data_IF_906233109976
#
_entry.id   IF_906233109976
#
_cell.length_a   1.000
_cell.length_b   1.000
_cell.length_c   1.000
_cell.angle_alpha   90.00
_cell.angle_beta   90.00
_cell.angle_gamma   90.00
#
_symmetry.space_group_name_H-M   'P 1'
#
loop_
_entity.id
_entity.type
_entity.pdbx_description
1 polymer ?
#
# COMPACT_ATOMS: atom_id res chain seq x y z
N UNK A 1 -13.87 -13.16 12.87
CA UNK A 1 -15.44 -13.86 13.89
C UNK A 1 -14.95 -13.26 15.04
N UNK A 2 -14.09 -13.69 15.61
CA UNK A 2 -14.37 -13.18 16.84
C UNK A 2 -14.26 -11.80 17.21
N UNK A 3 -13.73 -10.78 16.01
CA UNK A 3 -13.45 -9.10 16.16
C UNK A 3 -15.09 -8.49 15.73
N UNK A 4 -16.18 -9.12 15.69
CA UNK A 4 -17.47 -8.92 14.67
C UNK A 4 -17.58 -8.50 13.78
N UNK A 5 -16.39 -8.65 12.88
CA UNK A 5 -16.26 -8.09 11.34
C UNK A 5 -16.65 -9.33 10.41
N UNK A 6 -17.15 -10.61 11.11
CA UNK A 6 -17.78 -11.25 9.98
C UNK A 6 -19.10 -10.98 9.60
N UNK A 7 -19.57 -10.84 8.21
CA UNK A 7 -20.36 -10.85 7.55
C UNK A 7 -20.59 -11.66 6.44
N UNK A 8 -21.70 -12.46 6.81
CA UNK A 8 -22.65 -13.43 5.82
C UNK A 8 -22.41 -12.75 4.33
N UNK A 9 -22.33 -13.82 3.54
CA UNK A 9 -21.85 -13.87 2.40
C UNK A 9 -23.11 -14.82 1.29
N UNK A 10 -23.10 -14.64 0.24
CA UNK A 10 -23.87 -16.29 -0.30
C UNK A 10 -22.62 -17.31 -0.56
N UNK A 11 -21.59 -17.07 -0.27
CA UNK A 11 -20.88 -18.60 -0.28
C UNK A 11 -20.81 -19.31 1.34
N UNK A 12 -21.65 -20.62 1.34
CA UNK A 12 -22.08 -21.62 2.22
C UNK A 12 -20.98 -22.78 2.54
N UNK A 13 -21.26 -23.61 2.98
CA UNK A 13 -20.39 -24.98 3.16
C UNK A 13 -21.12 -25.79 2.03
N UNK A 14 -20.24 -27.07 1.31
CA UNK A 14 -21.06 -27.85 0.06
C UNK A 14 -20.27 -29.02 1.01
N UNK A 15 -21.41 -30.08 0.64
CA UNK A 15 -21.44 -31.20 0.31
C UNK A 15 -22.04 -32.36 -0.52
N UNK A 16 -21.01 -32.80 -1.04
CA UNK A 16 -21.21 -33.90 -2.46
C UNK A 16 -22.15 -35.07 -2.03
N UNK A 17 -22.25 -35.63 -3.09
CA UNK A 17 -23.49 -36.81 -2.96
C UNK A 17 -22.90 -38.29 -1.86
N UNK A 18 -21.98 -38.02 -1.87
CA UNK A 18 -21.59 -39.28 -0.64
C UNK A 18 -21.19 -38.39 -0.05
N UNK A 19 -21.54 -37.25 0.65
CA UNK A 19 -21.53 -36.89 2.06
C UNK A 19 -20.13 -35.86 2.29
N UNK A 20 -19.32 -36.03 1.41
CA UNK A 20 -17.73 -35.68 1.97
C UNK A 20 -17.83 -33.79 1.67
N UNK A 21 -17.17 -33.04 2.58
CA UNK A 21 -16.98 -31.61 1.99
C UNK A 21 -16.53 -31.29 1.31
N UNK A 22 -16.58 -30.39 -0.07
CA UNK A 22 -16.11 -30.20 -1.01
C UNK A 22 -15.93 -28.67 -1.06
N UNK A 23 -16.63 -27.64 -0.26
CA UNK A 23 -16.25 -26.44 0.34
C UNK A 23 -17.05 -26.15 1.29
N UNK A 24 -15.48 -24.74 2.10
CA UNK A 24 -16.21 -24.19 3.13
C UNK A 24 -14.93 -24.89 4.64
N UNK A 25 -14.02 -25.67 4.09
CA UNK A 25 -12.97 -26.00 4.99
C UNK A 25 -12.38 -25.02 5.87
N UNK A 26 -11.86 -23.95 5.15
CA UNK A 26 -11.42 -22.69 5.58
C UNK A 26 -11.93 -22.05 6.57
N UNK A 27 -13.43 -22.07 6.53
CA UNK A 27 -14.67 -21.54 7.44
C UNK A 27 -15.08 -22.11 8.49
N UNK A 28 -15.24 -23.43 8.67
CA UNK A 28 -15.40 -24.28 9.17
C UNK A 28 -13.86 -24.15 10.59
N UNK A 29 -12.91 -23.96 9.83
CA UNK A 29 -12.01 -24.25 10.70
C UNK A 29 -11.49 -22.89 11.64
N UNK A 30 -12.16 -21.73 10.25
CA UNK A 30 -12.19 -20.56 11.34
C UNK A 30 -13.62 -20.26 12.62
N UNK A 31 -14.39 -20.86 12.38
CA UNK A 31 -15.49 -21.06 13.58
C UNK A 31 -15.23 -21.63 14.84
N UNK A 32 -14.55 -23.06 14.46
CA UNK A 32 -13.91 -23.83 15.32
C UNK A 32 -12.47 -23.03 16.06
N UNK A 33 -11.76 -21.99 15.70
CA UNK A 33 -10.87 -21.53 16.10
C UNK A 33 -11.57 -20.30 16.73
N UNK A 34 -12.29 -19.71 16.47
CA UNK A 34 -12.85 -18.64 17.48
C UNK A 34 -14.31 -19.12 18.26
N UNK A 35 -14.55 -20.12 18.25
CA UNK A 35 -15.71 -20.53 19.43
C UNK A 35 -16.88 -19.54 18.79
N UNK A 36 -17.18 -19.03 18.01
CA UNK A 36 -18.35 -18.12 17.37
C UNK A 36 -19.33 -18.72 16.82
N UNK A 37 -20.74 -18.97 16.92
CA UNK A 37 -21.89 -19.29 16.54
C UNK A 37 -21.82 -18.22 15.23
N UNK A 38 -22.00 -18.97 13.72
CA UNK A 38 -22.62 -18.05 12.93
C UNK A 38 -23.34 -18.78 11.70
N UNK A 39 -24.45 -17.88 10.99
CA UNK A 39 -25.35 -18.55 10.46
C UNK A 39 -24.66 -18.49 8.61
N UNK A 40 -25.03 -19.72 7.63
CA UNK A 40 -24.36 -20.37 6.50
C UNK A 40 -25.19 -20.77 5.60
N UNK A 41 -25.40 -20.67 4.98
CA UNK A 41 -25.87 -21.54 3.72
C UNK A 41 -25.18 -23.00 3.42
N UNK A 42 -26.02 -23.56 3.29
CA UNK A 42 -25.55 -25.03 3.66
C UNK A 42 -26.57 -25.68 1.78
N UNK A 43 -25.55 -26.32 1.37
CA UNK A 43 -25.20 -27.05 0.00
C UNK A 43 -25.63 -28.55 0.01
N UNK A 44 -25.84 -29.07 -0.59
CA UNK A 44 -26.13 -30.43 -0.61
C UNK A 44 -26.17 -31.36 -1.63
N UNK A 45 -25.31 -32.26 -1.99
CA UNK A 45 -25.26 -33.15 -3.27
C UNK A 45 -25.05 -32.22 -4.71
N UNK A 46 -24.33 -32.01 -4.37
CA UNK A 46 -23.06 -31.77 -5.44
C UNK A 46 -22.35 -33.24 -6.35
N UNK A 47 -22.51 -32.76 -7.25
CA UNK A 47 -21.82 -33.74 -8.32
C UNK A 47 -20.33 -33.69 -7.88
N UNK A 48 -19.47 -35.31 -7.56
CA UNK A 48 -17.86 -34.65 -7.02
C UNK A 48 -17.21 -33.74 -8.05
N UNK A 49 -17.38 -33.98 -9.25
CA UNK A 49 -16.79 -32.89 -10.05
C UNK A 49 -17.21 -31.70 -10.18
N UNK A 50 -17.94 -31.15 -9.18
CA UNK A 50 -18.31 -29.71 -8.91
C UNK A 50 -16.79 -28.83 -7.90
N UNK A 51 -15.88 -29.85 -7.45
CA UNK A 51 -14.89 -29.49 -6.98
C UNK A 51 -13.66 -28.27 -7.98
N UNK A 52 -13.71 -28.79 -9.41
CA UNK A 52 -12.78 -28.20 -9.86
C UNK A 52 -13.01 -26.67 -10.53
N UNK A 53 -14.74 -26.75 -10.25
CA UNK A 53 -15.32 -25.27 -10.38
C UNK A 53 -15.53 -24.26 -9.15
N UNK A 54 -15.19 -25.07 -8.03
CA UNK A 54 -15.22 -24.24 -6.67
C UNK A 54 -14.15 -22.94 -6.76
N UNK A 55 -14.25 -21.79 -6.44
CA UNK A 55 -13.27 -21.32 -6.33
C UNK A 55 -11.99 -20.96 -7.00
N UNK A 56 -12.39 -21.95 -8.15
CA UNK A 56 -11.25 -21.53 -9.52
C UNK A 56 -11.28 -20.65 -10.32
N UNK A 57 -11.60 -19.17 -10.02
CA UNK A 57 -11.94 -17.93 -10.38
C UNK A 57 -10.64 -17.04 -9.94
N UNK A 58 -9.91 -16.36 -10.60
CA UNK A 58 -8.92 -15.40 -10.56
C UNK A 58 -9.28 -14.59 -9.17
N UNK A 59 -8.43 -14.83 -8.49
CA UNK A 59 -8.51 -14.33 -7.19
C UNK A 59 -8.83 -12.28 -7.16
N UNK A 60 -9.76 -11.79 -6.70
CA UNK A 60 -10.04 -11.06 -6.82
C UNK A 60 -8.53 -9.94 -6.21
N UNK A 61 -8.50 -9.25 -6.81
CA UNK A 61 -7.29 -8.08 -6.22
C UNK A 61 -7.81 -7.17 -5.35
N UNK A 62 -6.94 -6.35 -4.40
CA UNK A 62 -7.32 -5.93 -3.42
C UNK A 62 -8.21 -4.25 -4.29
N UNK A 63 -7.34 -4.10 -5.65
CA UNK A 63 -8.17 -2.82 -6.24
C UNK A 63 -9.83 -3.08 -6.97
N UNK A 64 -9.68 -4.94 -7.40
CA UNK A 64 -11.06 -5.24 -7.58
C UNK A 64 -12.25 -5.21 -6.45
N UNK A 65 -11.74 -5.53 -5.58
CA UNK A 65 -12.30 -5.39 -3.76
C UNK A 65 -12.73 -3.95 -3.46
N UNK A 66 -12.08 -3.29 -3.77
CA UNK A 66 -12.25 -0.94 -3.59
C UNK A 66 -13.24 -0.96 -4.14
N UNK A 67 -13.43 -1.14 -5.87
CA UNK A 67 -14.08 -0.74 -6.83
C UNK A 67 -15.51 -1.14 -6.55
N UNK A 68 -15.15 -2.64 -6.44
CA UNK A 68 -16.93 -3.22 -6.14
C UNK A 68 -17.05 -3.05 -4.93
N UNK A 69 -16.78 -2.43 -4.15
CA UNK A 69 -17.37 -2.20 -2.55
C UNK A 69 -17.90 -0.70 -2.28
N UNK A 70 -17.64 0.25 -3.42
CA UNK A 70 -18.16 1.42 -3.84
C UNK A 70 -17.91 2.20 -2.76
N UNK A 71 -16.88 1.92 -2.28
CA UNK A 71 -16.08 2.50 -1.11
C UNK A 71 -15.57 3.68 -1.73
N UNK A 72 -14.65 3.82 -2.63
CA UNK A 72 -13.73 4.70 -3.54
C UNK A 72 -15.10 5.27 -5.08
N UNK A 73 -14.97 6.53 -5.58
CA UNK A 73 -15.74 6.97 -6.18
C UNK A 73 -14.82 6.49 -7.79
N UNK A 74 -15.88 6.80 -9.06
CA UNK A 74 -15.58 6.51 -10.00
C UNK A 74 -13.96 7.06 -10.65
N UNK A 75 -13.30 7.75 -9.72
CA UNK A 75 -12.27 7.91 -10.31
C UNK A 75 -11.24 6.98 -9.66
N UNK A 76 -11.17 5.54 -10.61
CA UNK A 76 -10.19 4.40 -10.10
C UNK A 76 -9.39 4.31 -9.20
N UNK A 77 -9.17 3.37 -8.66
CA UNK A 77 -7.99 3.11 -7.51
C UNK A 77 -7.58 2.17 -8.36
N UNK A 78 -5.85 2.27 -8.21
CA UNK A 78 -5.19 1.81 -9.32
C UNK A 78 -4.04 0.81 -8.08
N UNK A 79 -3.30 -0.04 -8.50
CA UNK A 79 -2.59 -1.03 -7.91
C UNK A 79 -1.10 -0.30 -7.53
N UNK A 80 -0.98 0.95 -8.13
CA UNK A 80 -0.04 1.71 -7.80
C UNK A 80 -0.41 2.70 -6.19
N UNK A 81 -1.44 2.95 -6.42
CA UNK A 81 -2.31 3.64 -4.98
C UNK A 81 -2.18 2.54 -3.90
N UNK A 82 -2.30 1.49 -3.93
CA UNK A 82 -2.60 0.31 -3.16
C UNK A 82 -1.39 0.24 -2.85
N UNK A 83 -0.17 0.07 -3.42
CA UNK A 83 1.73 -0.13 -2.82
C UNK A 83 1.72 0.90 -2.67
N UNK A 84 1.01 2.09 -3.08
CA UNK A 84 1.95 3.13 -2.51
C UNK A 84 1.39 3.68 -1.00
N UNK A 85 0.01 3.45 -0.64
CA UNK A 85 -0.19 3.29 0.73
C UNK A 85 0.27 2.41 1.53
N UNK A 86 0.49 1.05 0.79
CA UNK A 86 0.88 -0.06 1.75
C UNK A 86 2.14 0.48 2.44
N UNK A 87 3.33 1.49 1.30
CA UNK A 87 4.24 1.66 2.05
C UNK A 87 3.93 2.97 2.96
N UNK A 88 3.12 3.77 2.89
CA UNK A 88 3.48 5.28 3.31
C UNK A 88 2.97 4.12 4.81
N UNK A 89 1.87 3.29 4.81
CA UNK A 89 1.17 3.22 6.24
C UNK A 89 2.71 2.25 7.34
N UNK A 90 3.26 2.03 6.40
CA UNK A 90 4.93 1.41 7.22
C UNK A 90 5.85 2.20 7.01
N UNK A 91 6.31 3.00 6.46
CA UNK A 91 6.92 4.78 6.55
C UNK A 91 8.27 3.48 6.61
N UNK A 92 9.58 3.79 7.84
CA UNK A 92 10.64 3.40 8.46
C UNK A 92 10.60 1.92 8.97
N UNK A 93 8.85 1.46 9.88
CA UNK A 93 8.79 0.57 10.67
C UNK A 93 8.40 -0.74 10.18
N UNK A 94 8.75 -1.90 10.87
CA UNK A 94 8.47 -3.22 10.52
C UNK A 94 7.41 -3.35 11.03
N UNK A 95 6.07 -3.15 9.54
CA UNK A 95 4.81 -3.97 9.76
C UNK A 95 4.58 -5.42 9.32
N UNK A 96 3.58 -5.92 10.29
CA UNK A 96 3.35 -7.42 9.46
C UNK A 96 2.18 -6.79 8.22
N UNK A 97 1.53 -7.85 7.22
CA UNK A 97 0.72 -7.72 6.63
C UNK A 97 -0.39 -7.01 7.12
N UNK A 98 -0.90 -6.21 6.47
CA UNK A 98 -2.16 -5.38 6.55
C UNK A 98 -3.26 -6.63 6.36
N UNK A 99 -4.12 -6.44 7.11
CA UNK A 99 -5.36 -6.87 6.78
C UNK A 99 -6.40 -5.85 5.94
N UNK A 100 -7.23 -6.63 4.78
CA UNK A 100 -7.78 -5.58 3.58
C UNK A 100 -8.88 -4.78 4.52
N UNK A 101 -9.27 -4.83 6.13
CA UNK A 101 -10.42 -4.06 6.21
C UNK A 101 -9.45 -2.67 6.79
N UNK A 102 -8.10 -3.16 7.43
CA UNK A 102 -7.21 -1.88 7.95
C UNK A 102 -7.16 -1.17 6.18
N UNK A 103 -6.99 -1.81 5.21
CA UNK A 103 -5.95 -1.40 4.34
C UNK A 103 -7.19 -0.87 3.80
N UNK A 104 -8.63 -0.89 3.48
CA UNK A 104 -9.56 0.03 3.08
C UNK A 104 -10.03 1.31 3.61
N UNK A 105 -9.97 1.42 5.14
CA UNK A 105 -9.77 2.36 5.57
C UNK A 105 -9.10 2.99 5.65
N UNK A 106 -7.47 2.89 5.71
CA UNK A 106 -6.16 4.19 5.27
C UNK A 106 -6.83 4.22 3.73
N UNK A 107 -6.91 3.76 2.89
CA UNK A 107 -7.10 4.09 1.84
C UNK A 107 -8.39 5.47 2.17
N UNK A 108 -9.48 5.13 2.56
CA UNK A 108 -10.21 6.41 2.99
C UNK A 108 -9.35 7.48 3.48
N UNK A 109 -8.45 7.33 4.20
CA UNK A 109 -8.11 8.00 5.59
C UNK A 109 -6.91 9.20 4.64
N UNK A 110 -6.60 8.32 3.46
CA UNK A 110 -5.36 8.79 2.96
C UNK A 110 -5.08 8.99 1.11
N UNK A 111 -6.50 8.83 0.89
CA UNK A 111 -6.47 9.02 -0.75
C UNK A 111 -5.90 10.19 -1.07
N UNK A 112 -6.02 11.12 -0.96
CA UNK A 112 -5.89 12.40 -1.70
C UNK A 112 -4.00 12.47 -1.36
N UNK A 113 -3.93 12.31 -0.25
CA UNK A 113 -2.44 12.64 0.06
C UNK A 113 -1.43 11.23 -0.91
N UNK A 114 -2.25 9.98 -0.98
CA UNK A 114 -1.78 8.68 -2.08
C UNK A 114 -1.93 9.34 -3.55
N UNK A 115 -2.99 9.88 -3.83
CA UNK A 115 -3.18 10.48 -5.40
C UNK A 115 -2.33 11.52 -5.16
N UNK A 116 -2.12 12.52 -5.17
CA UNK A 116 -1.08 13.47 -4.98
C UNK A 116 0.41 13.10 -5.36
N UNK A 117 0.48 11.88 -4.14
CA UNK A 117 1.95 11.56 -4.80
C UNK A 117 2.21 10.12 -5.79
N UNK A 118 0.86 10.06 -6.22
CA UNK A 118 1.01 9.23 -7.47
C UNK A 118 1.24 10.05 -8.92
N UNK A 119 0.71 11.15 -8.62
CA UNK A 119 0.34 12.15 -9.83
C UNK A 119 1.48 13.34 -9.89
N UNK A 120 2.48 12.90 -9.03
CA UNK A 120 3.82 13.97 -9.38
C UNK A 120 4.57 13.43 -9.58
N UNK A 121 4.71 11.81 -8.88
CA UNK A 121 6.17 11.47 -8.98
C UNK A 121 5.95 10.57 -9.91
N UNK A 122 6.98 10.98 -11.37
CA UNK A 122 6.93 9.47 -12.51
C UNK A 122 6.33 8.81 -12.31
N UNK A 123 5.51 8.17 -13.14
CA UNK A 123 5.45 6.55 -13.19
C UNK A 123 6.49 6.14 -13.74
N UNK A 124 7.19 6.67 -15.04
CA UNK A 124 8.11 5.23 -16.20
C UNK A 124 9.46 5.85 -15.62
N UNK A 125 9.89 6.71 -14.37
CA UNK A 125 11.35 6.58 -14.42
C UNK A 125 11.94 5.78 -13.64
N UNK A 126 12.58 4.52 -13.89
CA UNK A 126 13.67 3.67 -13.55
C UNK A 126 13.66 4.31 -12.15
N UNK A 127 13.04 3.47 -10.91
CA UNK A 127 13.87 3.71 -9.40
C UNK A 127 13.22 4.83 -8.80
N UNK A 128 12.58 5.49 -9.65
CA UNK A 128 11.85 6.95 -8.85
C UNK A 128 10.12 6.80 -8.71
N UNK A 129 9.56 6.10 -9.79
CA UNK A 129 8.39 5.69 -10.13
C UNK A 129 8.18 4.42 -9.33
N UNK A 130 8.02 4.43 -8.41
CA UNK A 130 8.34 3.05 -7.20
C UNK A 130 7.59 3.52 -5.84
N UNK A 131 6.89 2.71 -5.19
CA UNK A 131 6.14 3.16 -4.38
C UNK A 131 6.53 3.71 -3.12
N UNK A 132 8.08 3.27 -2.65
CA UNK A 132 8.43 3.81 -1.49
C UNK A 132 9.12 5.28 -1.10
N UNK A 133 9.13 5.53 -2.63
CA UNK A 133 9.47 7.29 -3.21
C UNK A 133 7.90 7.95 -2.85
N UNK A 134 6.57 7.39 -3.35
CA UNK A 134 5.58 8.02 -3.37
C UNK A 134 5.20 8.12 -2.14
N UNK A 135 5.59 6.66 -1.02
CA UNK A 135 5.51 6.59 0.30
C UNK A 135 5.71 8.31 1.16
N UNK A 136 6.99 7.92 1.02
CA UNK A 136 7.85 9.53 1.53
C UNK A 136 7.21 10.93 1.63
N UNK A 137 6.32 11.06 -0.07
CA UNK A 137 5.54 12.66 -0.85
C UNK A 137 4.18 12.35 0.16
N UNK A 138 3.49 10.74 -0.12
CA UNK A 138 2.53 10.89 0.25
C UNK A 138 2.66 10.88 2.27
N UNK A 139 3.61 10.69 3.00
CA UNK A 139 3.45 11.48 4.43
C UNK A 139 3.98 12.70 4.26
N UNK A 140 4.77 13.58 3.46
CA UNK A 140 4.92 14.60 3.76
C UNK A 140 3.82 15.83 3.79
N UNK A 141 2.93 15.07 2.34
CA UNK A 141 1.70 15.65 2.19
C UNK A 141 0.92 16.26 3.53
N UNK A 142 1.15 15.96 5.03
CA UNK A 142 0.20 16.22 5.73
C UNK A 142 1.30 17.76 6.74
N UNK A 143 2.41 17.59 6.16
CA UNK A 143 3.07 18.42 6.97
C UNK A 143 4.69 19.56 5.96
N UNK A 144 4.16 19.38 4.95
CA UNK A 144 4.85 20.07 3.85
C UNK A 144 4.08 20.85 3.01
N UNK A 145 4.51 22.34 2.65
CA UNK A 145 3.50 22.53 1.53
C UNK A 145 3.50 22.00 0.09
N UNK A 146 2.47 22.43 -0.49
CA UNK A 146 1.91 21.40 -1.48
C UNK A 146 2.88 22.08 -2.81
N UNK A 147 3.11 23.46 -3.02
CA UNK A 147 3.92 23.60 -3.96
C UNK A 147 5.43 23.21 -4.14
N UNK A 148 5.68 23.39 -2.69
CA UNK A 148 7.42 23.04 -2.36
C UNK A 148 7.33 21.43 -3.00
N UNK A 149 6.34 21.12 -2.12
CA UNK A 149 6.16 19.11 -3.00
C UNK A 149 6.44 18.65 -3.99
N UNK A 150 5.10 19.64 -4.83
CA UNK A 150 5.53 19.47 -6.20
C UNK A 150 6.54 20.05 -7.29
N UNK A 151 7.44 21.07 -6.60
CA UNK A 151 8.81 21.35 -7.13
C UNK A 151 9.62 19.79 -6.78
N UNK A 152 9.53 19.46 -5.49
CA UNK A 152 10.16 18.35 -5.27
C UNK A 152 10.05 17.23 -6.16
N UNK A 153 9.11 17.24 -6.17
CA UNK A 153 8.45 15.91 -7.60
C UNK A 153 9.11 16.24 -8.71
N UNK A 154 9.16 17.68 -9.20
CA UNK A 154 9.01 17.59 -10.65
C UNK A 154 10.44 17.72 -10.95
N UNK A 155 11.36 17.93 -9.87
CA UNK A 155 13.01 18.07 -9.76
C UNK A 155 13.71 16.29 -10.07
N UNK A 156 12.96 16.01 -8.93
CA UNK A 156 13.15 14.60 -8.74
C UNK A 156 13.01 13.52 -9.83
N UNK A 157 11.69 13.95 -10.57
CA UNK A 157 10.83 12.89 -12.05
C UNK A 157 12.04 13.77 -13.10
N UNK A 158 12.09 14.80 -13.26
CA UNK A 158 12.82 15.10 -14.97
C UNK A 158 14.33 15.22 -14.64
N UNK A 159 14.91 15.39 -13.45
CA UNK A 159 16.17 15.45 -13.28
C UNK A 159 16.75 16.88 -13.60
N UNK A 160 15.92 17.83 -13.72
CA UNK A 160 16.30 18.85 -14.22
C UNK A 160 16.20 20.20 -13.28
N UNK A 161 17.51 20.32 -12.30
CA UNK A 161 17.62 21.87 -11.02
C UNK A 161 17.19 22.83 -11.53
N UNK A 162 16.63 23.48 -10.73
CA UNK A 162 15.30 24.96 -11.00
C UNK A 162 16.15 25.75 -10.10
N UNK A 163 16.65 25.21 -9.30
CA UNK A 163 17.81 26.51 -7.96
C UNK A 163 19.53 25.50 -7.82
N UNK A 164 20.41 25.97 -7.23
CA UNK A 164 21.42 25.62 -6.60
C UNK A 164 21.08 24.30 -4.90
N UNK A 165 19.72 25.04 -4.45
CA UNK A 165 19.74 23.91 -3.60
C UNK A 165 18.83 22.29 -4.01
N UNK A 166 18.93 22.04 -5.33
CA UNK A 166 18.44 21.27 -5.95
C UNK A 166 19.40 20.11 -5.82
N UNK A 167 20.35 20.35 -5.79
CA UNK A 167 21.59 19.41 -6.34
C UNK A 167 21.11 18.10 -5.22
N UNK A 168 20.98 17.94 -3.99
CA UNK A 168 20.84 16.83 -3.17
C UNK A 168 19.83 16.58 -3.85
N UNK A 169 18.61 16.81 -4.38
CA UNK A 169 17.69 16.14 -5.11
C UNK A 169 17.99 15.21 -6.28
N UNK A 170 19.04 15.57 -7.26
CA UNK A 170 19.61 15.34 -8.40
C UNK A 170 20.51 14.15 -7.86
N UNK A 171 21.34 14.05 -6.79
CA UNK A 171 22.04 12.88 -6.17
C UNK A 171 20.96 11.91 -5.74
N UNK A 172 19.96 12.25 -5.48
CA UNK A 172 18.80 11.44 -4.77
C UNK A 172 18.67 10.64 -6.13
N UNK A 173 18.07 11.19 -7.14
CA UNK A 173 17.79 10.53 -8.30
C UNK A 173 18.90 9.55 -8.96
N UNK A 174 19.81 10.20 -9.18
CA UNK A 174 20.67 9.21 -9.54
C UNK A 174 20.99 8.11 -9.13
N UNK A 175 21.15 7.99 -7.70
CA UNK A 175 21.30 6.74 -6.86
C UNK A 175 20.40 5.80 -6.66
N UNK A 176 18.91 6.52 -6.86
CA UNK A 176 17.59 5.50 -7.20
C UNK A 176 17.71 4.83 -8.31
N UNK A 177 18.15 5.74 -9.71
CA UNK A 177 17.95 4.88 -11.44
C UNK A 177 19.54 3.96 -11.53
N UNK A 178 20.19 4.37 -10.42
CA UNK A 178 21.38 3.34 -10.52
C UNK A 178 21.10 1.77 -9.90
N UNK A 179 20.02 1.66 -8.91
CA UNK A 179 19.52 0.70 -8.44
C UNK A 179 18.57 0.58 -8.86
N UNK A 180 17.55 1.27 -9.61
CA UNK A 180 16.02 0.76 -9.98
C UNK A 180 15.44 -0.09 -9.33
N UNK A 181 14.35 -0.32 -9.74
CA UNK A 181 13.10 -1.06 -8.77
C UNK A 181 14.19 -2.65 -8.06
N UNK A 182 13.22 -2.54 -6.94
CA UNK A 182 14.11 -3.98 -5.72
C UNK A 182 13.82 -4.33 -5.60
N UNK A 183 13.02 -5.76 -5.56
CA UNK A 183 12.57 -6.52 -4.21
C UNK A 183 12.54 -6.71 -2.98
N UNK A 184 13.95 -6.23 -2.69
CA UNK A 184 14.61 -6.57 -0.84
C UNK A 184 14.48 -5.44 -0.56
N UNK A 185 13.75 -5.77 0.49
CA UNK A 185 13.54 -5.05 1.78
C UNK A 185 14.06 -4.05 2.28
N UNK A 186 15.68 -4.71 2.67
CA UNK A 186 16.10 -3.74 3.50
C UNK A 186 16.49 -2.94 2.43
N UNK A 187 17.07 -2.54 1.40
CA UNK A 187 17.20 -1.89 0.34
C UNK A 187 16.23 -0.85 0.31
N UNK A 188 15.00 -1.10 0.06
CA UNK A 188 13.74 -0.28 0.02
C UNK A 188 13.87 0.70 1.18
N UNK A 189 14.08 0.08 2.51
CA UNK A 189 14.08 0.84 3.96
C UNK A 189 14.98 1.79 3.67
N UNK A 190 16.28 1.40 3.31
CA UNK A 190 17.32 2.21 3.38
C UNK A 190 16.85 3.41 2.30
N UNK A 191 16.61 3.08 0.93
CA UNK A 191 16.27 4.23 0.08
C UNK A 191 14.91 5.04 0.34
N UNK A 192 13.70 4.46 0.88
CA UNK A 192 12.96 5.22 1.71
C UNK A 192 13.63 6.89 2.33
N UNK A 193 14.14 5.90 3.79
CA UNK A 193 15.31 7.17 4.50
C UNK A 193 16.02 7.91 3.71
N UNK A 194 16.52 7.78 2.47
CA UNK A 194 17.37 8.32 1.71
C UNK A 194 16.48 9.82 0.94
N UNK A 195 14.88 9.07 0.41
CA UNK A 195 14.05 10.04 -0.30
C UNK A 195 13.71 11.20 1.03
N UNK A 196 13.59 10.48 2.38
CA UNK A 196 13.20 11.29 3.68
C UNK A 196 14.36 12.37 3.54
N UNK A 197 15.51 11.63 3.63
CA UNK A 197 16.69 12.71 4.05
C UNK A 197 16.52 13.82 2.92
N UNK A 198 16.60 13.02 1.86
CA UNK A 198 16.86 14.38 0.62
C UNK A 198 15.73 15.41 0.79
N UNK A 199 14.80 14.87 0.64
CA UNK A 199 13.26 16.22 1.55
C UNK A 199 13.63 17.14 2.44
N UNK A 200 13.89 16.44 3.54
CA UNK A 200 14.00 17.22 4.79
C UNK A 200 15.70 18.69 4.39
N UNK A 201 16.84 17.79 3.93
CA UNK A 201 17.76 18.23 3.33
C UNK A 201 17.40 20.08 2.52
N UNK A 202 16.82 19.81 1.60
CA UNK A 202 16.41 20.24 0.49
C UNK A 202 15.44 21.19 1.34
N UNK A 203 14.16 20.98 2.09
CA UNK A 203 13.43 22.06 2.33
C UNK A 203 13.97 22.83 3.33
N UNK A 204 15.57 22.72 4.24
CA UNK A 204 16.28 23.68 5.09
C UNK A 204 17.07 24.20 4.20
N UNK A 205 17.37 24.31 2.68
CA UNK A 205 18.28 24.79 2.26
C UNK A 205 19.61 23.85 2.24
N UNK A 206 19.81 23.19 2.56
CA UNK A 206 21.30 22.48 3.58
C UNK A 206 21.63 21.81 2.07
N UNK A 207 23.07 21.95 1.76
CA UNK A 207 23.82 20.77 1.10
C UNK A 207 24.78 19.96 1.11
N UNK A 208 24.24 18.47 1.04
CA UNK A 208 25.14 17.92 2.07
C UNK A 208 25.90 16.84 0.54
N UNK A 209 27.03 16.51 0.74
CA UNK A 209 28.33 16.01 0.44
C UNK A 209 27.76 14.28 0.23
N UNK A 210 27.57 13.77 1.16
CA UNK A 210 26.88 12.45 1.26
C UNK A 210 24.98 11.80 1.61
N UNK A 211 24.28 11.42 0.96
CA UNK A 211 23.26 11.28 0.97
C UNK A 211 22.80 9.84 2.18
N UNK A 212 23.01 9.68 3.19
CA UNK A 212 22.54 8.95 4.20
C UNK A 212 21.24 9.03 4.51
N UNK A 213 20.49 7.28 4.62
CA UNK A 213 19.07 7.77 5.27
C UNK A 213 18.89 7.99 6.70
N UNK A 214 17.76 8.48 6.96
CA UNK A 214 17.00 9.11 8.01
C UNK A 214 17.20 7.40 8.72
N UNK A 215 17.23 7.45 10.07
CA UNK A 215 16.48 6.07 11.14
C UNK A 215 15.36 6.42 11.42
N UNK A 216 14.91 7.25 11.74
CA UNK A 216 13.26 7.68 11.87
C UNK A 216 12.81 8.70 11.55
N UNK A 217 11.50 8.60 11.85
CA UNK A 217 10.67 8.68 10.44
C UNK A 217 9.79 10.38 11.42
N UNK A 218 10.82 11.32 10.63
CA UNK A 218 10.32 12.88 10.18
C UNK A 218 9.30 13.34 9.65
N UNK A 219 8.17 12.40 8.79
CA UNK A 219 7.13 12.69 8.25
C UNK A 219 6.17 11.92 9.18
N UNK A 220 5.84 11.92 10.14
CA UNK A 220 4.49 10.79 10.89
C UNK A 220 3.35 11.33 10.12
N UNK A 221 2.23 10.64 10.37
CA UNK A 221 1.13 10.71 9.68
C UNK A 221 0.49 10.82 11.09
N UNK A 222 -0.72 11.66 10.76
CA UNK A 222 -1.57 12.43 11.66
C UNK A 222 -2.13 11.68 12.58
N UNK A 223 -2.61 10.30 12.57
CA UNK A 223 -2.57 9.43 13.76
C UNK A 223 -1.58 8.92 14.46
N UNK A 224 0.02 8.90 14.10
CA UNK A 224 1.15 8.79 15.04
C UNK A 224 1.59 9.75 15.60
N UNK A 225 0.89 10.92 15.44
CA UNK A 225 1.44 12.00 16.44
C UNK A 225 0.65 12.08 17.40
N UNK A 226 -0.54 11.70 17.79
CA UNK A 226 -1.68 11.50 18.68
C UNK A 226 -1.23 10.47 20.04
N UNK A 227 0.02 10.05 20.02
CA UNK A 227 0.87 9.48 21.33
C UNK A 227 2.03 10.06 22.26
#
# INVERSE_FOLDING_TARGET
MKAGRWKASHQGIAFDTSGTLVDGQHRLWAILQSGCTIRLAVSFNLPPESIDTIDGGKARTVVDRLVLGGTLGAEGVTKAHVATLRETARGLKHLPKMAYHQEAELMARHLDAVRFAAAHVATRAQGVGVAYVRAVVARAWYSVDHEQLERFCRVLSSGLPEAACDAGIIRLRDQLMATGSTRNRGVQRELYGKVERALLTWLKGEVRSALRPVLEEHFPLPEELKN
#
